data_IF_454863734387
#
_entry.id   IF_454863734387
#
_cell.length_a   1.000
_cell.length_b   1.000
_cell.length_c   1.000
_cell.angle_alpha   90.00
_cell.angle_beta   90.00
_cell.angle_gamma   90.00
#
_symmetry.space_group_name_H-M   'P 1'
#
loop_
_entity.id
_entity.type
_entity.pdbx_description
1 polymer ?
#
# COMPACT_ATOMS: atom_id res chain seq x y z
N UNK A 1 -27.10 32.97 -60.00
CA UNK A 1 -26.45 32.28 -59.48
C UNK A 1 -25.69 32.40 -58.35
N UNK A 2 -26.19 32.29 -57.21
CA UNK A 2 -26.72 30.97 -56.31
C UNK A 2 -26.33 29.65 -57.11
N UNK A 3 -25.56 28.79 -55.62
CA UNK A 3 -25.32 27.75 -55.86
C UNK A 3 -24.04 27.06 -56.27
N UNK A 4 -22.80 27.85 -56.00
CA UNK A 4 -21.11 27.38 -56.48
C UNK A 4 -20.31 27.52 -55.06
N UNK A 5 -20.78 28.49 -53.76
CA UNK A 5 -19.57 28.46 -52.81
C UNK A 5 -20.52 28.16 -51.51
N UNK A 6 -20.94 27.20 -51.53
CA UNK A 6 -21.67 26.37 -50.12
C UNK A 6 -20.34 25.25 -50.25
N UNK A 7 -19.92 24.78 -51.20
CA UNK A 7 -19.37 23.45 -51.16
C UNK A 7 -17.62 23.35 -50.78
N UNK A 8 -17.47 24.25 -50.89
CA UNK A 8 -15.70 24.25 -50.21
C UNK A 8 -15.57 24.51 -48.82
N UNK A 9 -16.68 25.19 -47.96
CA UNK A 9 -16.40 24.86 -46.37
C UNK A 9 -17.18 23.66 -45.98
N UNK A 10 -17.89 23.42 -46.62
CA UNK A 10 -18.24 21.90 -46.01
C UNK A 10 -17.55 20.74 -46.14
N UNK A 11 -16.34 20.46 -47.18
CA UNK A 11 -15.12 19.79 -47.23
C UNK A 11 -13.86 19.50 -46.17
N UNK A 12 -13.79 20.69 -45.49
CA UNK A 12 -12.63 20.62 -44.35
C UNK A 12 -13.98 19.90 -42.91
N UNK A 13 -14.54 19.60 -43.08
CA UNK A 13 -15.51 19.04 -41.78
C UNK A 13 -15.01 17.46 -41.37
N UNK A 14 -14.39 17.22 -42.19
CA UNK A 14 -14.50 15.40 -42.56
C UNK A 14 -13.36 14.76 -42.53
N UNK A 15 -12.53 15.24 -41.95
CA UNK A 15 -10.88 14.84 -41.48
C UNK A 15 -10.81 15.21 -39.69
N UNK A 16 -11.84 15.00 -39.11
CA UNK A 16 -11.54 15.61 -37.67
C UNK A 16 -12.44 14.43 -36.89
N UNK A 17 -12.78 12.95 -37.52
CA UNK A 17 -13.58 12.78 -36.49
C UNK A 17 -12.71 10.69 -36.27
N UNK A 18 -11.66 10.79 -36.47
CA UNK A 18 -11.18 9.48 -35.69
C UNK A 18 -10.33 9.44 -35.22
N UNK A 19 -10.47 10.19 -33.61
CA UNK A 19 -10.02 10.10 -32.14
C UNK A 19 -11.10 9.97 -31.31
N UNK A 20 -12.00 9.13 -31.67
CA UNK A 20 -12.74 8.73 -31.15
C UNK A 20 -12.16 7.25 -29.90
N UNK A 21 -10.90 8.06 -29.56
CA UNK A 21 -10.24 6.99 -28.52
C UNK A 21 -11.71 6.51 -27.63
N UNK A 22 -12.15 5.49 -27.84
CA UNK A 22 -12.59 4.83 -27.30
C UNK A 22 -12.49 3.95 -26.28
N UNK A 23 -12.22 4.80 -25.06
CA UNK A 23 -11.53 4.02 -23.77
C UNK A 23 -12.36 2.49 -23.91
N UNK A 24 -12.93 1.55 -24.60
CA UNK A 24 -12.72 0.27 -24.31
C UNK A 24 -11.71 -0.37 -25.49
N UNK A 25 -10.46 0.39 -24.92
CA UNK A 25 -9.32 -0.80 -24.88
C UNK A 25 -9.72 -1.79 -23.59
N UNK A 26 -10.23 -3.00 -24.36
CA UNK A 26 -10.78 -4.11 -23.40
C UNK A 26 -9.55 -4.78 -22.86
N UNK A 27 -9.39 -4.72 -21.64
CA UNK A 27 -9.38 -5.73 -20.63
C UNK A 27 -7.94 -6.45 -20.51
N UNK A 28 -7.22 -5.94 -20.64
CA UNK A 28 -5.96 -5.98 -19.91
C UNK A 28 -5.80 -5.32 -18.60
N UNK A 29 -6.94 -5.71 -17.76
CA UNK A 29 -6.62 -6.18 -16.24
C UNK A 29 -5.77 -7.56 -15.99
N UNK A 30 -4.47 -7.00 -16.63
CA UNK A 30 -3.14 -7.85 -15.87
C UNK A 30 -4.37 -8.24 -14.44
N UNK A 31 -4.76 -9.60 -14.66
CA UNK A 31 -4.83 -10.13 -12.76
C UNK A 31 -3.38 -10.42 -12.42
N UNK A 32 -2.94 -8.66 -11.96
CA UNK A 32 -1.51 -9.04 -11.39
C UNK A 32 -1.95 -9.65 -9.99
N UNK A 33 -1.19 -10.86 -10.00
CA UNK A 33 -1.13 -12.12 -8.94
C UNK A 33 -1.17 -11.60 -7.74
N UNK A 34 -2.51 -11.50 -6.44
CA UNK A 34 -1.60 -10.74 -5.20
C UNK A 34 -0.50 -11.50 -5.12
N UNK A 35 0.59 -11.41 -4.31
CA UNK A 35 1.52 -12.20 -4.05
C UNK A 35 1.14 -13.07 -3.11
N UNK A 36 1.39 -14.39 -2.46
CA UNK A 36 1.22 -14.79 -1.40
C UNK A 36 2.12 -13.98 -0.34
N UNK A 37 1.26 -13.98 0.77
CA UNK A 37 2.50 -13.63 2.20
C UNK A 37 4.02 -14.41 1.83
N UNK A 38 4.23 -15.65 1.72
CA UNK A 38 5.31 -16.10 1.66
C UNK A 38 5.73 -15.53 0.18
N UNK A 39 5.64 -15.38 -0.64
CA UNK A 39 5.94 -14.67 -1.73
C UNK A 39 6.63 -13.62 -1.36
N UNK A 40 6.11 -12.91 -0.51
CA UNK A 40 6.14 -11.44 -0.31
C UNK A 40 7.86 -11.20 1.03
N UNK A 41 7.72 -12.15 1.39
CA UNK A 41 8.43 -12.49 2.81
C UNK A 41 9.85 -12.83 2.32
N UNK A 42 10.00 -14.15 0.96
CA UNK A 42 10.47 -14.27 0.42
C UNK A 42 11.34 -13.41 -0.40
N UNK A 43 10.91 -12.09 -1.03
CA UNK A 43 10.98 -11.45 -1.95
C UNK A 43 11.78 -10.61 -1.16
N UNK A 44 11.13 -10.10 0.10
CA UNK A 44 11.77 -8.76 1.10
C UNK A 44 13.22 -9.32 1.72
N UNK A 45 13.25 -10.67 1.69
CA UNK A 45 14.34 -11.38 2.35
C UNK A 45 15.58 -11.63 1.29
N UNK A 46 15.20 -11.84 0.40
CA UNK A 46 15.82 -11.83 -0.91
C UNK A 46 16.69 -10.38 -1.20
N UNK A 47 16.12 -9.71 -1.18
CA UNK A 47 16.35 -8.40 -1.12
C UNK A 47 17.42 -7.82 -0.21
N UNK A 48 17.13 -8.14 1.00
CA UNK A 48 18.25 -8.21 2.39
C UNK A 48 19.51 -8.76 2.27
N UNK A 49 19.31 -9.71 1.90
CA UNK A 49 20.48 -10.95 1.84
C UNK A 49 21.52 -10.23 0.21
N UNK A 50 20.77 -9.63 -1.02
CA UNK A 50 21.58 -8.93 -1.79
C UNK A 50 22.43 -7.11 -1.36
N UNK A 51 21.13 -6.95 -0.22
CA UNK A 51 21.87 -5.42 0.07
C UNK A 51 22.66 -5.28 1.45
N UNK A 52 22.88 -6.70 2.07
CA UNK A 52 23.65 -6.54 2.73
C UNK A 52 25.32 -7.29 2.61
N UNK A 53 24.96 -7.82 1.08
CA UNK A 53 26.59 -8.45 0.69
C UNK A 53 26.80 -9.69 0.81
N UNK A 54 25.96 -10.25 1.31
CA UNK A 54 26.06 -11.91 2.18
C UNK A 54 26.60 -12.38 1.20
N UNK A 55 27.96 -13.72 1.66
CA UNK A 55 28.20 -15.10 1.08
C UNK A 55 27.17 -15.99 1.55
N UNK A 56 27.01 -16.88 0.69
CA UNK A 56 26.39 -18.27 0.56
C UNK A 56 26.20 -18.94 1.90
N UNK A 57 27.49 -18.79 2.41
CA UNK A 57 27.70 -19.70 3.75
C UNK A 57 27.11 -18.67 5.06
N UNK A 58 27.43 -17.35 4.80
CA UNK A 58 26.53 -16.98 5.86
C UNK A 58 24.80 -16.29 5.21
N UNK A 59 24.16 -16.44 3.73
CA UNK A 59 23.06 -16.32 3.60
C UNK A 59 21.81 -17.60 3.91
N UNK A 60 22.47 -18.81 3.83
CA UNK A 60 21.88 -20.14 4.18
C UNK A 60 21.42 -19.69 5.73
N UNK A 61 22.37 -19.51 7.04
CA UNK A 61 22.28 -18.65 8.10
C UNK A 61 21.07 -17.50 8.45
N UNK A 62 21.62 -16.81 7.24
CA UNK A 62 20.77 -15.68 7.94
C UNK A 62 19.04 -15.37 7.28
N UNK A 63 18.64 -16.14 6.22
CA UNK A 63 17.79 -16.31 5.80
C UNK A 63 16.61 -16.86 6.64
N UNK A 64 16.69 -18.19 7.51
CA UNK A 64 16.13 -18.33 8.68
C UNK A 64 15.39 -17.84 9.63
N UNK A 65 16.55 -17.08 10.18
CA UNK A 65 16.54 -16.07 11.53
C UNK A 65 15.70 -14.85 10.77
N UNK A 66 16.11 -14.47 10.04
CA UNK A 66 15.23 -12.90 9.34
C UNK A 66 13.78 -13.54 8.92
N UNK A 67 13.55 -14.46 8.62
CA UNK A 67 11.59 -14.83 8.26
C UNK A 67 11.23 -15.05 9.41
N UNK A 68 11.81 -15.22 10.24
CA UNK A 68 11.34 -15.67 11.73
C UNK A 68 11.31 -14.22 12.26
N UNK A 69 11.96 -13.38 12.18
CA UNK A 69 12.23 -12.16 12.96
C UNK A 69 11.12 -10.94 11.65
N UNK A 70 10.82 -11.34 10.72
CA UNK A 70 9.35 -10.74 9.87
C UNK A 70 8.17 -11.24 10.24
N UNK A 71 8.25 -12.38 10.90
CA UNK A 71 6.80 -12.81 10.90
C UNK A 71 6.44 -12.29 12.41
N UNK A 72 7.26 -12.67 13.22
CA UNK A 72 6.88 -12.15 14.95
C UNK A 72 6.92 -10.33 14.83
N UNK A 73 7.49 -9.73 13.85
CA UNK A 73 7.37 -8.32 13.62
C UNK A 73 5.98 -7.97 13.13
N UNK A 74 5.35 -9.09 12.01
CA UNK A 74 4.04 -8.92 11.83
C UNK A 74 3.18 -9.19 12.74
N UNK A 75 3.09 -10.12 13.31
CA UNK A 75 2.37 -11.03 14.70
C UNK A 75 2.22 -9.76 15.65
N UNK A 76 3.45 -8.93 15.87
CA UNK A 76 2.96 -7.67 16.82
C UNK A 76 2.44 -6.35 16.18
N UNK A 77 2.58 -6.45 14.65
CA UNK A 77 1.71 -5.47 14.17
C UNK A 77 0.20 -5.47 14.28
N UNK A 78 -0.19 -7.19 14.28
CA UNK A 78 -1.54 -7.64 13.55
C UNK A 78 -2.60 -7.56 15.18
N UNK A 79 -1.53 -7.56 16.51
CA UNK A 79 -2.23 -8.22 18.09
C UNK A 79 -3.60 -7.00 18.06
N UNK A 80 -3.29 -5.51 17.84
CA UNK A 80 -3.80 -4.23 17.64
C UNK A 80 -5.01 -4.00 16.40
N UNK A 81 -4.67 -4.85 15.52
CA UNK A 81 -5.57 -4.78 14.33
C UNK A 81 -6.71 -5.26 14.53
N UNK A 82 -6.77 -6.64 14.74
CA UNK A 82 -8.35 -7.29 14.81
C UNK A 82 -9.27 -6.60 15.64
N UNK A 83 -9.15 -5.93 16.58
CA UNK A 83 -9.87 -4.61 17.59
C UNK A 83 -10.16 -3.37 16.83
N UNK A 84 -9.48 -3.51 15.41
CA UNK A 84 -9.78 -1.68 14.39
C UNK A 84 -10.48 -2.74 13.12
N UNK A 85 -10.65 -3.68 13.45
CA UNK A 85 -11.41 -4.44 11.98
C UNK A 85 -12.86 -5.03 12.10
N UNK A 86 -12.89 -4.69 12.99
CA UNK A 86 -14.90 -4.64 13.39
C UNK A 86 -15.85 -3.97 12.93
N UNK A 87 -15.65 -2.99 12.58
CA UNK A 87 -15.91 -1.77 11.78
C UNK A 87 -16.23 -1.33 10.32
N UNK A 88 -15.66 -3.03 9.46
CA UNK A 88 -15.05 -2.41 8.67
C UNK A 88 -16.65 -3.77 7.22
N UNK A 89 -17.97 -3.25 7.72
CA UNK A 89 -19.05 -3.75 6.66
C UNK A 89 -19.13 -2.54 6.02
N UNK A 90 -18.86 -3.01 4.67
CA UNK A 90 -19.28 -1.90 3.61
C UNK A 90 -20.43 -1.81 3.16
N UNK A 91 -21.40 -1.06 4.28
CA UNK A 91 -22.41 0.38 4.35
C UNK A 91 -21.24 1.15 4.51
N UNK A 92 -22.37 2.50 3.41
CA UNK A 92 -21.81 3.99 3.66
C UNK A 92 -21.49 4.23 5.07
N UNK A 93 -20.39 4.81 5.56
CA UNK A 93 -20.59 5.53 6.93
C UNK A 93 -21.22 6.42 7.64
N UNK A 94 -22.19 6.23 8.25
CA UNK A 94 -23.20 7.01 9.12
C UNK A 94 -21.78 7.75 9.92
N UNK A 95 -21.85 9.39 10.04
CA UNK A 95 -21.08 9.62 10.94
C UNK A 95 -20.84 9.55 12.16
N UNK A 96 -19.26 8.38 12.48
CA UNK A 96 -18.78 7.69 13.00
C UNK A 96 -19.22 7.96 14.70
N UNK A 97 -19.68 7.74 15.70
CA UNK A 97 -19.64 8.08 17.55
C UNK A 97 -18.23 8.39 17.56
N UNK A 98 -17.80 9.45 18.56
CA UNK A 98 -16.22 9.56 18.65
C UNK A 98 -16.42 8.67 19.71
N UNK A 99 -15.30 8.30 19.53
CA UNK A 99 -15.14 6.94 20.69
C UNK A 99 -14.82 7.20 22.16
N UNK A 100 -15.25 6.72 22.64
CA UNK A 100 -15.29 7.09 24.40
C UNK A 100 -14.08 7.27 24.80
N UNK A 101 -13.77 8.24 25.93
CA UNK A 101 -12.61 7.90 26.82
C UNK A 101 -11.52 6.63 26.88
N UNK A 102 -12.67 5.62 27.97
CA UNK A 102 -12.47 4.71 28.06
C UNK A 102 -11.94 3.80 26.87
N UNK A 103 -12.29 4.04 25.57
CA UNK A 103 -12.09 3.00 24.08
C UNK A 103 -10.76 3.37 24.05
N UNK A 104 -10.46 4.86 23.94
CA UNK A 104 -9.40 5.56 23.67
C UNK A 104 -8.41 4.99 24.32
N UNK A 105 -8.67 4.88 25.91
CA UNK A 105 -7.44 4.65 27.22
C UNK A 105 -7.05 3.12 26.30
N UNK A 106 -7.92 2.59 26.39
CA UNK A 106 -7.79 1.11 26.04
C UNK A 106 -6.75 0.85 25.13
N UNK A 107 -7.26 1.56 23.10
CA UNK A 107 -6.32 1.93 22.39
C UNK A 107 -5.06 2.10 22.56
N UNK A 108 -4.51 3.23 23.49
CA UNK A 108 -3.40 3.83 24.18
C UNK A 108 -2.59 3.03 24.84
N UNK A 109 -3.25 2.10 25.65
CA UNK A 109 -2.71 1.06 26.13
C UNK A 109 -2.24 -0.22 25.34
N UNK A 110 -3.35 -0.41 24.08
CA UNK A 110 -2.71 -1.72 23.54
C UNK A 110 -1.50 -1.19 22.34
N UNK A 111 -1.42 0.33 22.24
CA UNK A 111 -0.35 0.76 21.77
C UNK A 111 1.07 0.33 22.38
N UNK A 112 0.87 0.87 23.72
CA UNK A 112 2.30 0.60 24.44
C UNK A 112 2.38 -0.51 24.74
N UNK A 113 1.82 -1.85 24.56
CA UNK A 113 2.32 -3.17 24.76
C UNK A 113 2.46 -4.04 23.50
N UNK A 114 1.96 -3.46 22.07
CA UNK A 114 2.50 -3.65 21.06
C UNK A 114 3.97 -2.65 20.63
N UNK A 115 4.54 -1.79 21.42
CA UNK A 115 5.27 -1.26 21.24
C UNK A 115 6.47 -1.79 22.01
N UNK A 116 6.59 -2.12 23.29
CA UNK A 116 7.36 -2.95 24.08
C UNK A 116 7.79 -4.29 23.41
N UNK A 117 6.21 -4.92 22.75
CA UNK A 117 6.55 -6.19 22.13
C UNK A 117 7.58 -6.47 20.87
N UNK A 118 7.75 -5.09 20.25
CA UNK A 118 8.07 -4.82 18.87
C UNK A 118 10.17 -4.65 19.87
N UNK A 119 10.25 -3.90 20.47
CA UNK A 119 10.99 -3.86 21.14
C UNK A 119 11.85 -5.39 21.75
N UNK A 120 10.97 -5.82 22.50
CA UNK A 120 11.86 -7.25 23.09
C UNK A 120 11.87 -7.85 21.80
N UNK A 121 11.20 -7.97 20.66
CA UNK A 121 11.79 -9.05 19.54
C UNK A 121 12.44 -8.42 18.56
N UNK A 122 13.22 -7.20 18.77
CA UNK A 122 14.06 -6.62 17.85
C UNK A 122 15.29 -6.65 18.63
N UNK A 123 15.47 -6.87 20.11
CA UNK A 123 16.45 -7.00 21.06
C UNK A 123 16.71 -8.35 20.88
N UNK A 124 15.87 -9.72 21.15
CA UNK A 124 15.82 -11.25 20.57
C UNK A 124 16.46 -11.08 19.36
N UNK A 125 16.33 -10.60 18.61
CA UNK A 125 16.46 -10.75 16.86
C UNK A 125 18.07 -10.33 16.97
N UNK A 126 18.53 -9.30 17.45
CA UNK A 126 19.57 -8.48 17.47
C UNK A 126 20.74 -9.45 18.20
N UNK A 127 20.51 -10.30 19.10
CA UNK A 127 21.21 -11.40 19.36
C UNK A 127 21.87 -12.20 18.84
N UNK A 128 20.73 -12.57 17.66
CA UNK A 128 20.81 -13.53 16.93
C UNK A 128 21.45 -13.20 15.73
N UNK A 129 21.22 -11.83 15.12
CA UNK A 129 21.70 -11.48 13.81
C UNK A 129 23.44 -11.33 13.91
N UNK A 130 23.36 -10.65 15.42
CA UNK A 130 25.18 -10.56 15.88
C UNK A 130 25.98 -11.81 15.87
N UNK A 131 25.16 -13.40 15.82
CA UNK A 131 26.14 -14.19 15.40
C UNK A 131 26.65 -14.55 14.12
N UNK A 132 26.16 -14.01 13.48
CA UNK A 132 25.93 -13.87 11.72
C UNK A 132 26.35 -13.18 10.56
N UNK A 133 25.91 -11.80 11.57
CA UNK A 133 26.26 -10.80 11.07
C UNK A 133 26.96 -9.72 11.37
N UNK A 134 28.13 -8.53 11.01
CA UNK A 134 28.40 -7.41 11.76
C UNK A 134 27.56 -6.42 12.30
N UNK A 135 27.76 -5.74 13.39
CA UNK A 135 27.00 -4.57 13.90
C UNK A 135 26.74 -2.93 12.85
N UNK A 136 27.40 -3.54 11.41
CA UNK A 136 27.29 -2.18 10.62
C UNK A 136 26.21 -2.60 9.39
N UNK A 137 26.17 -4.15 9.45
CA UNK A 137 25.28 -4.82 8.50
C UNK A 137 23.99 -4.93 9.14
N UNK A 138 23.87 -5.11 10.30
CA UNK A 138 22.66 -5.32 11.61
C UNK A 138 21.78 -3.82 11.35
N UNK A 139 22.73 -2.58 11.30
CA UNK A 139 21.86 -1.22 11.46
C UNK A 139 21.52 -1.01 10.30
N UNK A 140 22.06 -1.60 9.21
CA UNK A 140 21.58 -1.38 7.81
C UNK A 140 20.00 -1.91 7.79
N UNK A 141 19.95 -3.29 8.29
CA UNK A 141 18.36 -4.10 8.26
C UNK A 141 17.61 -2.79 8.54
N UNK A 142 18.06 -2.29 10.58
CA UNK A 142 17.15 -1.30 10.93
C UNK A 142 16.80 0.13 10.15
N UNK A 143 17.64 0.56 8.94
CA UNK A 143 17.17 1.97 8.39
C UNK A 143 16.76 1.04 7.35
N UNK A 144 16.73 0.09 6.67
CA UNK A 144 16.23 0.14 5.41
C UNK A 144 14.38 -0.69 5.81
N UNK A 145 14.28 -1.08 7.20
CA UNK A 145 12.97 -1.43 7.52
C UNK A 145 12.38 0.36 7.98
N UNK A 146 13.04 1.04 8.76
CA UNK A 146 13.22 2.48 8.83
C UNK A 146 12.08 3.16 7.24
N UNK A 147 13.35 3.07 6.18
CA UNK A 147 12.82 3.82 4.96
C UNK A 147 11.68 3.11 4.20
N UNK A 148 11.42 1.45 4.83
CA UNK A 148 10.06 0.98 4.52
C UNK A 148 9.11 1.01 4.87
N UNK A 149 9.08 1.64 6.06
CA UNK A 149 7.96 1.93 6.56
C UNK A 149 7.46 3.32 6.42
N UNK A 150 8.24 4.73 6.30
CA UNK A 150 8.80 5.59 5.81
C UNK A 150 7.70 6.43 4.45
N UNK A 151 8.18 5.22 3.38
CA UNK A 151 7.34 5.02 2.13
C UNK A 151 6.40 4.55 2.65
N UNK A 152 6.12 3.22 3.36
CA UNK A 152 4.81 2.96 3.70
C UNK A 152 3.63 4.05 3.64
N UNK A 153 4.01 4.60 4.91
CA UNK A 153 2.94 5.52 5.51
C UNK A 153 2.62 6.86 4.00
N UNK A 154 3.89 7.49 3.64
CA UNK A 154 3.78 8.40 2.12
C UNK A 154 2.98 8.50 1.25
N UNK A 155 2.88 6.64 0.74
CA UNK A 155 2.16 6.28 -0.45
C UNK A 155 0.79 5.76 0.29
N UNK A 156 0.74 5.81 1.09
CA UNK A 156 -0.77 5.43 2.20
C UNK A 156 -1.89 7.11 2.03
N UNK A 157 -0.73 7.89 2.83
CA UNK A 157 -1.16 9.87 2.67
C UNK A 157 -1.57 10.21 1.01
N UNK A 158 -0.44 9.82 0.46
CA UNK A 158 -1.21 10.25 -1.00
C UNK A 158 -1.59 9.38 -1.62
N UNK A 159 -2.41 8.08 -1.23
CA UNK A 159 -3.79 7.43 -1.60
C UNK A 159 -4.85 8.17 -0.77
N UNK A 160 -4.81 8.43 0.08
CA UNK A 160 -5.86 9.40 0.99
C UNK A 160 -6.23 10.75 0.55
N UNK A 161 -5.55 11.42 0.08
CA UNK A 161 -5.26 12.46 -0.32
C UNK A 161 -6.00 12.39 -2.17
N UNK A 162 -5.53 11.34 -2.88
CA UNK A 162 -6.35 11.16 -4.32
C UNK A 162 -7.96 11.07 -3.90
N UNK A 163 -8.01 9.82 -3.04
CA UNK A 163 -9.85 9.38 -2.71
C UNK A 163 -10.27 10.46 -2.18
N UNK A 164 -9.85 11.46 -1.25
CA UNK A 164 -10.49 12.93 -1.01
C UNK A 164 -10.83 13.53 -2.35
N UNK A 165 -10.15 13.79 -3.24
CA UNK A 165 -10.02 14.87 -4.54
C UNK A 165 -10.73 14.07 -5.68
N UNK A 166 -11.00 12.41 -5.78
CA UNK A 166 -11.80 11.77 -6.37
C UNK A 166 -13.47 11.89 -5.96
N UNK A 167 -13.29 12.30 -4.92
CA UNK A 167 -14.66 12.38 -4.01
C UNK A 167 -15.33 13.65 -4.35
N UNK A 168 -14.40 14.43 -4.60
CA UNK A 168 -14.99 15.96 -4.83
C UNK A 168 -15.18 16.46 -6.31
N UNK A 169 -14.82 15.06 -7.58
CA UNK A 169 -14.22 15.61 -9.02
C UNK A 169 -16.23 14.65 -9.55
N UNK A 170 -16.74 13.87 -8.62
CA UNK A 170 -17.94 13.40 -9.27
C UNK A 170 -19.38 13.63 -8.66
N UNK A 171 -19.71 14.39 -8.99
CA UNK A 171 -20.82 14.45 -10.64
C UNK A 171 -21.61 15.76 -10.92
N UNK A 172 -21.47 16.10 -12.31
CA UNK A 172 -22.33 16.89 -12.71
C UNK A 172 -23.79 16.20 -12.76
N UNK A 173 -25.03 17.49 -12.36
CA UNK A 173 -26.02 16.20 -12.31
C UNK A 173 -26.42 16.27 -13.58
N UNK A 174 -26.74 15.29 -14.50
CA UNK A 174 -27.44 15.30 -15.75
C UNK A 174 -29.04 15.65 -15.56
N UNK A 175 -29.25 16.47 -16.41
CA UNK A 175 -30.62 17.08 -15.84
C UNK A 175 -31.98 15.83 -16.44
N UNK A 176 -32.34 15.53 -15.97
CA UNK A 176 -33.23 15.11 -16.04
C UNK A 176 -34.71 15.44 -16.76
N UNK A 177 -34.86 15.13 -17.77
CA UNK A 177 -35.74 15.54 -18.93
C UNK A 177 -36.82 14.22 -18.81
N UNK A 178 -37.72 15.72 -18.09
CA UNK A 178 -39.18 15.28 -18.36
C UNK A 178 -39.91 15.06 -19.24
N UNK A 179 -40.62 13.69 -19.33
CA UNK A 179 -41.36 13.58 -20.42
C UNK A 179 -42.39 14.33 -21.31
#
# INVERSE_FOLDING_TARGET
MKAKFIYVFLTCLMIGSQLGLSAQTSVNKDKKKRHTPEQVMEHQTNQMVKMLMLDDATTAKFIPVYQNYLKELRECRMMNRAKQRAEGTGVKPEPKPLLTDAEVEQQIKGRFAQSRRILDVREKYYNEFRKILSPKQIMKIYQTEQNNADKLKKEFDRRKKQTVAQGKQKRPVRPVQKS
#
